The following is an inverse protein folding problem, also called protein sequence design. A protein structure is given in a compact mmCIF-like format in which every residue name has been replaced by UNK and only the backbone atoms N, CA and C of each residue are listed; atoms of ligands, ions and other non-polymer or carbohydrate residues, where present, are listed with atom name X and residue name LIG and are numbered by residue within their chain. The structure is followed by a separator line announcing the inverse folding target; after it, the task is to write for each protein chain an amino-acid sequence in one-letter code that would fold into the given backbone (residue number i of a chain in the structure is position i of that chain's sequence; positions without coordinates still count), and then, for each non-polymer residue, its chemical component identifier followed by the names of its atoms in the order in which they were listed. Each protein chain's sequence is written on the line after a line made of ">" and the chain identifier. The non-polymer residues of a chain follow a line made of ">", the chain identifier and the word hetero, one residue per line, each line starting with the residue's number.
data_IF_042313140305
#
_entry.id   IF_042313140305
#
_cell.length_a   1.000
_cell.length_b   1.000
_cell.length_c   1.000
_cell.angle_alpha   90.00
_cell.angle_beta   90.00
_cell.angle_gamma   90.00
#
_symmetry.space_group_name_H-M   'P 1'
#
loop_
_entity.id
_entity.type
_entity.pdbx_description
1 polymer ?
#
# COMPACT_ATOMS: atom_id res chain seq x y z
N UNK A 1 -4.07 -25.36 -2.28
CA UNK A 1 -3.52 -25.05 -0.91
C UNK A 1 -3.63 -25.58 -0.64
N UNK A 2 -2.29 -26.38 0.80
CA UNK A 2 -2.70 -27.03 1.62
C UNK A 2 -3.69 -27.13 2.13
N UNK A 3 -4.79 -27.94 2.87
CA UNK A 3 -5.90 -27.75 4.09
C UNK A 3 -5.59 -27.03 4.96
N UNK A 4 -4.69 -27.07 5.92
CA UNK A 4 -4.46 -26.02 6.98
C UNK A 4 -4.41 -24.61 6.96
N UNK A 5 -3.40 -24.20 5.85
CA UNK A 5 -3.52 -23.15 5.54
C UNK A 5 -4.88 -22.44 4.90
N UNK A 6 -5.72 -23.04 4.24
CA UNK A 6 -7.15 -22.62 3.94
C UNK A 6 -7.80 -22.62 5.07
N UNK A 7 -8.00 -23.52 5.57
CA UNK A 7 -8.60 -23.43 7.50
C UNK A 7 -8.13 -22.29 8.01
N UNK A 8 -7.04 -22.03 8.09
CA UNK A 8 -6.18 -20.84 8.76
C UNK A 8 -6.57 -19.78 8.66
N UNK A 9 -6.43 -19.66 7.34
CA UNK A 9 -7.12 -18.07 5.87
C UNK A 9 -8.46 -17.88 6.16
N UNK A 10 -9.64 -19.06 6.32
CA UNK A 10 -10.73 -18.90 6.49
C UNK A 10 -10.98 -18.44 8.61
N UNK A 11 -10.11 -19.41 9.70
CA UNK A 11 -10.57 -18.73 10.71
C UNK A 11 -9.90 -17.54 11.11
N UNK A 12 -8.69 -17.25 10.72
CA UNK A 12 -8.40 -16.16 11.11
C UNK A 12 -7.99 -14.66 10.24
N UNK A 13 -8.70 -15.14 9.04
CA UNK A 13 -7.96 -14.22 7.62
C UNK A 13 -7.06 -13.76 7.32
N UNK A 14 -6.83 -12.29 8.29
CA UNK A 14 -5.15 -11.53 8.37
C UNK A 14 -5.34 -10.91 9.43
N UNK A 15 -3.84 -10.52 9.88
CA UNK A 15 -3.63 -9.75 10.96
C UNK A 15 -3.28 -8.09 10.72
N UNK A 16 -4.43 -7.46 11.46
CA UNK A 16 -4.23 -6.43 10.85
C UNK A 16 -4.13 -5.51 12.18
N UNK A 17 -3.47 -4.14 11.42
CA UNK A 17 -2.77 -3.05 12.98
C UNK A 17 -3.67 -2.28 12.16
N UNK A 18 -4.80 -0.96 12.77
CA UNK A 18 -5.21 0.11 12.65
C UNK A 18 -4.01 1.30 13.32
N UNK A 19 -4.46 2.72 12.89
CA UNK A 19 -3.72 3.79 12.83
C UNK A 19 -2.00 4.32 13.09
N UNK A 20 -1.54 2.96 12.22
CA UNK A 20 -0.35 3.02 12.34
C UNK A 20 0.67 3.71 11.32
N UNK A 21 -0.09 4.65 10.42
CA UNK A 21 -0.35 5.92 9.71
C UNK A 21 0.07 7.08 10.65
N UNK A 22 -0.74 7.96 11.69
CA UNK A 22 -0.63 8.07 12.65
C UNK A 22 0.64 7.93 13.83
N UNK A 23 1.32 6.83 13.84
CA UNK A 23 1.85 6.45 14.31
C UNK A 23 3.52 6.47 14.03
N UNK A 24 3.41 6.05 12.96
CA UNK A 24 4.46 6.33 12.09
C UNK A 24 4.76 8.07 11.60
N UNK A 25 3.65 8.74 11.38
CA UNK A 25 3.76 10.64 11.57
C UNK A 25 4.31 10.58 12.63
N UNK A 26 3.99 10.46 13.72
CA UNK A 26 4.57 11.01 15.13
C UNK A 26 6.07 10.60 15.24
N UNK A 27 6.72 9.09 14.87
CA UNK A 27 7.94 9.01 14.93
C UNK A 27 9.32 9.84 13.95
N UNK A 28 8.52 9.63 12.50
CA UNK A 28 9.32 10.96 11.68
C UNK A 28 9.01 12.38 12.31
N UNK A 29 8.13 12.96 12.63
CA UNK A 29 7.98 14.44 13.05
C UNK A 29 9.36 14.12 14.35
N UNK A 30 9.73 13.39 15.18
CA UNK A 30 10.57 12.76 16.28
C UNK A 30 11.53 12.56 15.72
N UNK A 31 11.89 12.41 14.43
CA UNK A 31 13.06 11.47 13.98
C UNK A 31 14.38 12.24 13.60
N UNK A 32 15.42 12.81 14.20
CA UNK A 32 16.17 13.41 13.81
C UNK A 32 16.88 13.83 12.42
N UNK A 33 16.86 12.08 11.67
CA UNK A 33 17.21 12.35 10.26
C UNK A 33 16.43 12.81 9.36
N UNK A 34 14.63 12.59 9.73
CA UNK A 34 13.68 13.56 8.67
C UNK A 34 13.86 14.79 8.33
N UNK A 35 14.01 15.21 7.23
CA UNK A 35 13.96 16.78 6.80
C UNK A 35 12.30 16.72 6.49
N UNK A 36 11.69 15.92 5.89
CA UNK A 36 10.40 15.81 5.47
C UNK A 36 9.50 14.78 5.31
N UNK A 37 8.39 14.68 5.50
CA UNK A 37 7.83 13.28 5.28
C UNK A 37 6.52 13.60 4.87
N UNK A 38 6.02 13.24 3.60
CA UNK A 38 4.16 12.93 3.01
C UNK A 38 3.86 11.63 3.68
N UNK A 39 2.59 11.21 4.77
CA UNK A 39 2.16 10.15 3.98
C UNK A 39 0.81 10.38 3.73
N UNK A 40 -0.26 8.97 3.09
CA UNK A 40 -1.29 8.77 2.47
C UNK A 40 -2.26 8.81 4.11
N UNK A 41 -3.41 8.53 3.43
CA UNK A 41 -4.79 8.70 4.26
C UNK A 41 -4.46 7.94 5.55
N UNK A 42 -4.86 8.65 6.88
CA UNK A 42 -4.62 7.77 8.20
C UNK A 42 -5.30 6.68 8.50
N UNK A 43 -6.34 6.58 7.85
CA UNK A 43 -7.28 5.39 7.86
C UNK A 43 -6.61 4.30 7.24
N UNK A 44 -5.95 3.95 6.54
CA UNK A 44 -4.95 3.14 5.90
C UNK A 44 -4.63 1.82 7.45
N UNK A 45 -4.70 0.52 6.84
CA UNK A 45 -4.18 -0.44 7.75
C UNK A 45 -3.31 -1.20 7.43
N UNK A 46 -2.49 -1.19 7.89
CA UNK A 46 -1.42 -1.94 7.70
C UNK A 46 -1.95 -4.04 8.11
N UNK A 47 -2.12 -4.58 7.10
CA UNK A 47 -2.53 -5.80 7.10
C UNK A 47 -1.12 -6.38 6.33
N UNK A 48 -1.05 -7.81 7.54
CA UNK A 48 -0.04 -8.95 6.97
C UNK A 48 -0.23 -10.33 7.22
N UNK A 49 0.92 -11.07 6.58
CA UNK A 49 0.39 -12.44 6.37
C UNK A 49 0.36 -13.26 7.70
N UNK A 50 -0.64 -14.07 7.66
CA UNK A 50 -0.72 -15.28 8.27
C UNK A 50 1.13 -15.45 8.59
N UNK A 51 1.50 -16.66 9.67
CA UNK A 51 2.57 -16.99 9.86
C UNK A 51 2.96 -18.32 9.12
N UNK A 52 3.83 -18.66 7.90
CA UNK A 52 3.73 -19.62 6.98
C UNK A 52 3.10 -19.48 5.43
N UNK A 53 2.05 -18.13 5.45
CA UNK A 53 1.09 -17.97 4.45
C UNK A 53 1.94 -18.31 2.83
N UNK A 54 3.38 -17.73 2.83
CA UNK A 54 4.09 -17.60 1.74
C UNK A 54 3.20 -16.82 1.34
N UNK A 55 2.99 -16.43 -0.94
CA UNK A 55 3.41 -15.75 -1.63
C UNK A 55 1.80 -14.48 -1.93
N UNK A 56 1.56 -14.39 -0.67
CA UNK A 56 0.00 -13.78 -0.52
C UNK A 56 0.68 -12.04 -0.66
N UNK A 57 1.45 -11.59 -0.79
CA UNK A 57 1.88 -10.04 -0.55
C UNK A 57 0.51 -9.41 -1.59
N UNK A 58 0.74 -9.97 -2.61
CA UNK A 58 -0.19 -9.27 -3.87
C UNK A 58 -1.54 -9.29 -2.99
N UNK A 59 -2.33 -10.07 -2.89
CA UNK A 59 -3.39 -9.66 -1.75
C UNK A 59 -3.75 -9.22 -0.79
N UNK A 60 -2.62 -9.04 -0.30
CA UNK A 60 -2.20 -7.83 1.24
C UNK A 60 -2.29 -6.88 1.38
N UNK A 61 -1.47 -6.50 -0.25
CA UNK A 61 -1.18 -5.13 0.23
C UNK A 61 -3.14 -4.70 -1.21
N UNK A 62 -3.81 -5.71 -1.94
CA UNK A 62 -5.10 -5.35 -2.41
C UNK A 62 -6.27 -5.14 -1.08
N UNK A 63 -6.08 -5.52 -0.28
CA UNK A 63 -6.44 -5.48 0.87
C UNK A 63 -6.55 -4.03 2.02
N UNK A 64 -4.95 -3.66 1.88
CA UNK A 64 -4.47 -1.98 2.53
C UNK A 64 -4.91 -1.00 1.56
N UNK A 65 -5.23 -1.37 0.14
CA UNK A 65 -5.52 -0.64 -1.04
C UNK A 65 -7.34 -0.27 -0.16
N UNK A 66 -8.06 -1.53 -0.54
CA UNK A 66 -9.55 -1.46 -0.30
C UNK A 66 -9.61 -1.17 1.34
N UNK A 67 -9.14 -1.08 2.34
CA UNK A 67 -9.02 -0.85 3.55
C UNK A 67 -9.13 1.19 3.63
N UNK A 68 -8.25 1.62 2.78
CA UNK A 68 -8.32 3.11 2.19
C UNK A 68 -9.93 3.38 1.65
N UNK A 69 -10.36 2.45 0.29
CA UNK A 69 -11.56 2.77 -0.11
C UNK A 69 -12.69 2.84 1.11
N UNK A 70 -12.63 1.73 2.32
CA UNK A 70 -13.41 1.79 2.97
C UNK A 70 -13.71 2.98 3.90
N UNK A 71 -11.82 2.94 5.03
CA UNK A 71 -12.14 3.96 5.89
C UNK A 71 -11.98 5.33 5.33
N UNK A 72 -11.87 5.71 4.08
CA UNK A 72 -12.23 7.09 3.56
C UNK A 72 -13.52 7.47 3.06
N UNK A 73 -14.18 6.04 2.87
CA UNK A 73 -15.50 6.19 2.43
C UNK A 73 -15.39 6.89 1.07
N UNK A 74 -13.66 6.48 -0.11
CA UNK A 74 -13.57 6.85 -1.32
C UNK A 74 -14.60 5.88 -2.44
N UNK A 75 -14.30 6.45 -3.44
CA UNK A 75 -15.04 5.63 -4.69
C UNK A 75 -15.25 4.17 -4.64
N UNK A 76 -16.16 3.56 -4.72
CA UNK A 76 -15.92 2.30 -4.73
C UNK A 76 -16.20 1.46 -3.46
N UNK A 77 -16.44 2.76 -2.25
CA UNK A 77 -16.64 1.65 -1.08
C UNK A 77 -18.16 1.21 -0.74
N UNK A 78 -18.82 1.15 -1.61
CA UNK A 78 -20.31 0.65 -1.27
C UNK A 78 -20.17 -0.78 -2.14
N UNK A 79 -19.14 -1.02 -2.49
CA UNK A 79 -19.11 -2.46 -3.21
C UNK A 79 -18.09 -3.35 -1.89
N UNK A 80 -17.84 -2.80 -1.18
CA UNK A 80 -17.02 -3.59 0.16
C UNK A 80 -18.03 -3.45 1.29
N UNK A 81 -18.72 -2.34 1.23
CA UNK A 81 -19.29 -1.78 2.08
C UNK A 81 -18.02 -1.47 3.48
N UNK A 82 -18.48 -2.57 4.98
CA UNK A 82 -17.90 -1.70 5.49
C UNK A 82 -16.46 -3.33 5.99
N UNK A 83 -15.95 -3.89 5.27
CA UNK A 83 -15.18 -5.20 5.61
C UNK A 83 -14.20 -5.32 4.78
N UNK A 84 -13.17 -5.08 4.93
CA UNK A 84 -11.98 -5.84 4.13
C UNK A 84 -12.46 -7.17 3.58
N UNK A 85 -12.19 -7.81 2.24
CA UNK A 85 -12.40 -8.65 1.95
C UNK A 85 -11.64 -10.04 2.41
N UNK A 86 -11.35 -11.26 2.52
CA UNK A 86 -10.47 -12.16 2.68
C UNK A 86 -9.82 -12.09 1.66
N UNK A 87 -8.43 -12.91 1.30
CA UNK A 87 -8.15 -14.05 0.23
C UNK A 87 -8.98 -14.99 -1.07
N UNK A 88 -9.75 -15.40 -0.50
CA UNK A 88 -10.64 -15.95 -0.70
C UNK A 88 -11.66 -15.44 -1.64
N UNK A 89 -12.50 -14.29 -1.19
CA UNK A 89 -12.81 -13.26 -1.94
C UNK A 89 -12.35 -12.60 -2.97
N UNK A 90 -10.73 -12.21 -2.93
CA UNK A 90 -10.42 -11.36 -3.48
C UNK A 90 -9.71 -12.41 -4.90
N UNK A 91 -9.37 -13.88 -4.35
CA UNK A 91 -9.47 -14.38 -5.69
C UNK A 91 -11.01 -14.23 -6.96
N UNK A 92 -11.55 -14.72 -6.10
CA UNK A 92 -13.04 -14.64 -6.75
C UNK A 92 -13.17 -13.54 -7.68
N UNK A 93 -13.27 -12.12 -6.73
CA UNK A 93 -13.10 -10.35 -7.89
C UNK A 93 -11.91 -11.00 -8.86
N UNK A 94 -10.62 -11.52 -8.99
CA UNK A 94 -10.08 -11.33 -9.72
C UNK A 94 -10.46 -12.11 -10.93
N UNK A 95 -10.83 -13.32 -11.04
CA UNK A 95 -11.70 -14.35 -11.68
C UNK A 95 -12.66 -13.75 -12.00
N UNK A 96 -13.63 -13.22 -10.97
CA UNK A 96 -14.55 -12.84 -11.63
C UNK A 96 -14.18 -11.61 -12.81
N UNK A 97 -13.54 -10.53 -12.80
CA UNK A 97 -12.55 -9.46 -13.55
C UNK A 97 -12.15 -10.11 -14.92
N UNK A 98 -11.50 -10.91 -14.88
CA UNK A 98 -10.98 -12.08 -16.10
C UNK A 98 -12.52 -12.64 -17.04
N UNK A 99 -13.41 -12.86 -16.12
CA UNK A 99 -14.96 -13.50 -16.84
C UNK A 99 -15.74 -12.00 -17.55
N UNK A 100 -15.27 -11.14 -16.97
CA UNK A 100 -15.81 -10.10 -17.28
C UNK A 100 -14.77 -9.18 -18.46
N UNK A 101 -13.54 -9.86 -19.00
CA UNK A 101 -12.55 -9.37 -20.06
C UNK A 101 -11.65 -8.73 -19.85
N UNK A 102 -11.32 -8.36 -18.32
CA UNK A 102 -10.66 -7.28 -17.32
C UNK A 102 -9.53 -7.94 -17.17
N UNK A 103 -8.14 -8.31 -18.43
CA UNK A 103 -7.11 -9.00 -18.58
C UNK A 103 -7.08 -10.60 -18.33
N UNK A 104 -7.97 -11.26 -19.59
CA UNK A 104 -8.61 -12.72 -19.31
C UNK A 104 -7.15 -13.67 -19.50
N UNK A 105 -6.22 -12.80 -20.07
CA UNK A 105 -4.95 -13.37 -19.75
C UNK A 105 -4.29 -14.42 -18.71
N UNK A 106 -4.61 -13.04 -17.66
CA UNK A 106 -4.08 -14.10 -16.25
C UNK A 106 -4.99 -15.72 -16.15
N UNK A 107 -5.95 -16.03 -16.63
CA UNK A 107 -6.65 -17.05 -16.43
C UNK A 107 -5.93 -18.01 -16.93
N UNK A 108 -5.36 -17.59 -18.31
CA UNK A 108 -4.61 -18.36 -19.11
C UNK A 108 -3.25 -18.97 -18.48
N UNK A 109 -2.48 -17.84 -18.09
CA UNK A 109 -0.75 -17.65 -17.85
C UNK A 109 -1.34 -18.85 -16.18
N UNK A 110 -1.90 -18.36 -15.63
CA UNK A 110 -1.89 -19.31 -14.26
C UNK A 110 -2.68 -20.38 -14.45
N UNK A 111 -3.96 -20.68 -15.02
CA UNK A 111 -5.02 -21.67 -14.71
C UNK A 111 -5.37 -21.93 -13.78
N UNK A 112 -6.16 -20.34 -13.42
CA UNK A 112 -6.88 -20.12 -12.28
C UNK A 112 -5.93 -19.80 -11.30
N UNK A 113 -6.28 -19.00 -9.84
CA UNK A 113 -5.97 -18.75 -8.45
C UNK A 113 -6.63 -19.10 -7.89
N UNK A 114 -8.21 -19.09 -7.97
CA UNK A 114 -9.21 -19.62 -6.42
C UNK A 114 -8.48 -20.82 -5.70
N UNK A 115 -8.44 -20.62 -4.55
CA UNK A 115 -7.79 -21.89 -3.64
C UNK A 115 -6.62 -22.14 -3.91
N UNK A 116 -5.99 -21.48 -4.86
CA UNK A 116 -4.20 -21.49 -5.11
C UNK A 116 -3.43 -20.87 -3.74
N UNK A 117 -2.27 -20.69 -4.05
CA UNK A 117 -1.45 -19.81 -3.17
C UNK A 117 -0.79 -19.38 -4.53
N UNK A 118 -1.16 -19.23 -5.71
CA UNK A 118 -0.47 -18.06 -6.77
C UNK A 118 -0.12 -17.12 -6.78
N UNK A 119 1.14 -16.36 -6.81
CA UNK A 119 1.25 -15.00 -6.86
C UNK A 119 0.48 -14.29 -7.54
N UNK A 120 -0.33 -12.92 -7.68
CA UNK A 120 -0.32 -12.13 -8.33
C UNK A 120 0.21 -10.89 -7.86
N UNK A 121 0.07 -10.32 -9.12
CA UNK A 121 1.10 -9.11 -10.03
C UNK A 121 0.18 -7.28 -10.12
N UNK A 122 0.13 -6.45 -10.00
CA UNK A 122 -0.32 -5.46 -10.74
C UNK A 122 -1.07 -5.54 -11.73
N UNK A 123 -1.00 -6.20 -12.48
CA UNK A 123 -2.05 -7.02 -13.56
C UNK A 123 -3.49 -7.31 -12.97
N UNK A 124 -3.51 -8.20 -11.85
CA UNK A 124 -4.62 -8.99 -11.11
C UNK A 124 -5.20 -7.88 -10.42
N UNK A 125 -4.31 -7.21 -9.77
CA UNK A 125 -4.66 -5.35 -8.96
C UNK A 125 -5.60 -4.73 -9.34
N UNK A 126 -5.26 -4.61 -10.82
CA UNK A 126 -5.98 -3.52 -11.84
C UNK A 126 -7.19 -4.46 -12.35
N UNK A 127 -7.03 -5.50 -12.74
CA UNK A 127 -7.97 -6.07 -13.28
C UNK A 127 -9.25 -6.44 -12.59
N UNK A 128 -8.66 -6.57 -11.20
CA UNK A 128 -10.33 -6.40 -9.95
C UNK A 128 -10.69 -5.15 -9.95
N UNK A 129 -9.99 -3.29 -10.04
CA UNK A 129 -10.30 -2.44 -9.37
C UNK A 129 -10.93 -2.02 -10.96
N UNK A 130 -10.75 -2.49 -12.11
CA UNK A 130 -10.95 -1.50 -12.90
C UNK A 130 -12.59 -2.31 -13.18
N UNK A 131 -12.47 -4.03 -12.95
CA UNK A 131 -14.09 -4.39 -13.28
C UNK A 131 -15.06 -3.75 -12.04
N UNK A 132 -14.87 -3.39 -11.18
CA UNK A 132 -15.07 -3.03 -9.81
C UNK A 132 -15.60 -1.33 -10.41
N UNK A 133 -15.20 -1.12 -11.85
CA UNK A 133 -15.13 0.52 -12.23
C UNK A 133 -14.18 1.42 -11.28
N UNK A 134 -13.55 1.07 -10.18
CA UNK A 134 -12.63 1.61 -9.47
C UNK A 134 -11.36 2.06 -10.21
N UNK A 135 -11.03 4.13 -10.64
CA UNK A 135 -9.63 4.28 -11.43
C UNK A 135 -8.77 3.63 -10.74
N UNK A 136 -7.91 2.54 -11.19
CA UNK A 136 -6.50 2.24 -10.84
C UNK A 136 -5.70 2.33 -11.74
N UNK A 137 -4.84 3.64 -12.06
CA UNK A 137 -3.93 4.07 -13.44
C UNK A 137 -2.73 3.40 -12.90
N UNK A 138 -1.83 2.33 -13.58
CA UNK A 138 -0.49 1.70 -13.24
C UNK A 138 0.30 2.59 -14.23
N UNK A 139 1.89 2.88 -13.50
CA UNK A 139 2.69 3.29 -14.23
C UNK A 139 3.65 2.11 -14.07
N UNK A 140 4.57 1.72 -15.40
CA UNK A 140 5.82 0.97 -14.86
C UNK A 140 7.16 1.65 -15.36
N UNK A 141 7.75 1.30 -14.41
CA UNK A 141 9.73 1.99 -14.05
C UNK A 141 10.72 0.69 -14.74
N UNK A 142 10.90 1.00 -15.86
CA UNK A 142 12.31 -0.07 -16.65
C UNK A 142 13.15 0.99 -16.78
N UNK A 143 14.41 0.39 -16.50
CA UNK A 143 15.87 1.12 -17.19
C UNK A 143 16.65 -0.20 -16.94
N UNK A 144 17.72 0.09 -17.67
CA UNK A 144 18.97 -0.74 -18.05
C UNK A 144 20.25 -0.52 -17.05
N UNK A 145 19.99 0.96 -16.70
CA UNK A 145 20.92 1.80 -15.57
C UNK A 145 20.50 1.35 -14.29
N UNK A 146 21.58 1.29 -13.63
CA UNK A 146 21.68 0.50 -12.37
C UNK A 146 21.03 1.47 -11.52
N UNK A 147 20.19 1.76 -10.87
CA UNK A 147 19.39 2.69 -9.64
C UNK A 147 18.36 3.26 -10.47
N UNK A 148 18.53 3.78 -12.32
CA UNK A 148 17.78 4.77 -13.02
C UNK A 148 16.14 4.56 -12.50
N UNK A 149 15.88 3.37 -12.83
CA UNK A 149 14.32 2.72 -12.61
C UNK A 149 14.02 3.28 -11.04
N UNK A 150 14.57 3.20 -10.06
CA UNK A 150 14.54 3.65 -8.91
C UNK A 150 14.18 5.05 -8.10
N UNK A 151 15.25 5.54 -9.15
CA UNK A 151 14.87 7.13 -9.34
C UNK A 151 14.08 7.88 -10.32
N UNK A 152 13.51 7.02 -11.08
CA UNK A 152 11.79 7.59 -11.28
C UNK A 152 11.10 7.28 -10.76
N UNK A 153 11.09 5.73 -10.28
CA UNK A 153 10.02 5.35 -8.77
C UNK A 153 10.07 6.48 -8.07
N UNK A 154 11.25 7.19 -7.20
CA UNK A 154 11.07 8.23 -5.92
C UNK A 154 10.34 9.16 -6.52
N UNK A 155 10.70 9.65 -7.85
CA UNK A 155 10.28 10.82 -8.58
C UNK A 155 8.96 10.65 -8.59
N UNK A 156 8.64 9.38 -9.35
CA UNK A 156 6.62 9.45 -9.21
C UNK A 156 6.25 9.55 -8.01
N UNK A 157 6.31 9.07 -7.14
CA UNK A 157 5.89 8.81 -5.54
C UNK A 157 6.32 10.52 -4.84
N UNK A 158 7.01 10.79 -4.80
CA UNK A 158 7.03 12.21 -4.47
C UNK A 158 6.27 12.92 -5.04
N UNK A 159 6.36 13.25 -6.32
CA UNK A 159 5.21 14.14 -6.46
C UNK A 159 4.03 13.61 -6.88
N UNK A 160 3.64 12.32 -6.39
CA UNK A 160 2.02 12.01 -6.12
C UNK A 160 1.74 12.32 -4.60
N UNK A 161 2.37 12.28 -3.81
CA UNK A 161 2.23 12.68 -2.53
C UNK A 161 2.58 13.95 -2.36
N UNK A 162 3.22 15.05 -2.96
CA UNK A 162 3.19 16.25 -3.11
C UNK A 162 1.61 16.79 -3.49
N UNK A 163 1.43 16.32 -4.15
CA UNK A 163 0.17 17.23 -5.07
C UNK A 163 -1.29 16.59 -4.14
N UNK A 164 -0.71 15.53 -3.26
CA UNK A 164 -2.15 15.53 -2.22
C UNK A 164 -2.02 16.45 -0.90
N UNK A 165 -0.73 17.42 -1.36
CA UNK A 165 -0.84 18.14 -0.19
C UNK A 165 -1.29 19.79 -0.26
N UNK A 166 -2.57 20.47 -0.50
CA UNK A 166 -3.41 21.28 -0.78
C UNK A 166 -2.74 22.85 -0.86
N UNK A 167 -1.21 22.87 -1.16
CA UNK A 167 -0.57 23.64 -1.07
C UNK A 167 0.98 23.60 0.13
N UNK A 168 2.14 23.36 -0.72
CA UNK A 168 3.18 23.09 0.74
C UNK A 168 2.95 24.37 1.75
N UNK A 169 2.26 23.61 2.94
CA UNK A 169 2.94 24.24 4.35
C UNK A 169 4.19 23.80 4.24
N UNK A 170 5.09 25.00 4.06
CA UNK A 170 6.70 24.46 3.92
C UNK A 170 7.15 24.62 5.46
N UNK A 171 6.53 25.21 6.87
CA UNK A 171 6.33 24.98 7.80
C UNK A 171 6.32 23.41 8.63
N UNK A 172 5.48 22.53 7.75
CA UNK A 172 5.41 21.51 8.53
C UNK A 172 6.37 20.17 8.21
N UNK A 173 7.03 19.55 9.28
CA UNK A 173 8.34 18.47 8.85
C UNK A 173 7.60 17.12 8.49
N UNK A 174 6.18 16.99 8.95
CA UNK A 174 5.48 15.99 8.48
C UNK A 174 3.88 16.24 8.35
N UNK A 175 3.72 15.49 6.89
CA UNK A 175 2.42 16.07 6.54
C UNK A 175 1.66 14.67 6.03
N UNK A 176 0.17 14.41 6.92
CA UNK A 176 -0.66 13.45 6.20
C UNK A 176 -1.57 14.14 5.07
N UNK A 177 -1.48 13.49 4.15
CA UNK A 177 -2.67 13.72 3.09
C UNK A 177 -4.36 12.87 2.91
N UNK A 178 -5.14 13.29 2.47
CA UNK A 178 -6.20 12.56 2.15
C UNK A 178 -5.72 11.31 0.47
N UNK A 179 -4.58 11.58 0.47
CA UNK A 179 -4.60 10.45 -0.80
C UNK A 179 -4.20 8.66 -0.49
N UNK A 180 -4.90 8.24 -1.32
CA UNK A 180 -4.85 6.35 -1.17
C UNK A 180 -3.11 6.25 -1.28
N UNK A 181 -2.95 4.87 -0.49
CA UNK A 181 -1.81 4.10 -0.46
C UNK A 181 -1.53 3.61 -1.82
N UNK A 182 -0.15 3.47 -2.42
CA UNK A 182 -0.07 2.93 -3.19
C UNK A 182 0.64 1.65 -3.63
N UNK A 183 -0.04 0.41 -4.46
CA UNK A 183 0.38 -0.45 -4.46
C UNK A 183 1.70 -0.49 -5.25
N UNK A 184 2.52 -0.99 -4.59
CA UNK A 184 4.34 -1.25 -5.80
C UNK A 184 4.59 -2.65 -5.93
N UNK A 185 4.69 -3.11 -7.15
CA UNK A 185 5.36 -4.16 -7.49
C UNK A 185 6.69 -4.20 -8.02
N UNK A 186 7.33 -5.24 -7.57
CA UNK A 186 8.98 -5.50 -7.98
C UNK A 186 8.79 -6.96 -8.03
N UNK A 187 10.54 -6.99 -8.63
CA UNK A 187 10.45 -9.03 -8.81
C UNK A 187 10.21 -9.41 -7.51
N UNK A 188 9.42 -10.87 -7.33
CA UNK A 188 9.33 -11.57 -5.92
C UNK A 188 8.97 -11.09 -4.89
N UNK A 189 8.28 -9.82 -4.92
CA UNK A 189 7.38 -9.24 -3.66
C UNK A 189 6.66 -8.36 -4.10
N UNK A 190 5.87 -7.52 -2.94
CA UNK A 190 4.68 -5.99 -3.62
C UNK A 190 4.62 -5.93 -2.19
N UNK A 191 4.75 -4.38 -1.98
CA UNK A 191 4.76 -3.35 -1.07
C UNK A 191 3.44 -2.63 -0.96
N UNK A 192 3.10 -1.82 -0.25
CA UNK A 192 1.91 -0.90 0.17
C UNK A 192 3.15 0.27 0.71
N UNK A 193 3.02 1.34 -0.82
CA UNK A 193 4.02 2.55 -0.54
C UNK A 193 2.91 3.52 0.37
N UNK A 194 2.97 4.17 1.34
CA UNK A 194 2.18 4.75 2.41
C UNK A 194 2.88 6.45 2.99
N UNK A 195 4.10 6.11 1.87
CA UNK A 195 4.50 7.35 1.89
C UNK A 195 5.82 7.77 1.55
N UNK A 196 6.23 8.83 1.54
CA UNK A 196 7.68 9.24 1.12
C UNK A 196 8.42 10.18 2.03
N UNK A 197 9.65 9.90 2.28
CA UNK A 197 10.51 10.99 3.85
C UNK A 197 11.89 11.23 2.50
N UNK A 198 12.23 12.53 2.94
CA UNK A 198 13.42 12.69 2.59
C UNK A 198 14.12 13.03 4.13
N UNK A 199 15.68 12.43 3.77
CA UNK A 199 16.44 12.77 4.68
C UNK A 199 17.26 13.71 4.54
N UNK A 200 17.93 14.05 6.38
CA UNK A 200 19.07 15.09 6.17
C UNK A 200 20.24 14.99 4.99
N UNK A 201 20.83 13.81 4.51
CA UNK A 201 21.45 13.45 3.64
C UNK A 201 21.11 13.35 2.14
N UNK A 202 19.85 14.35 2.25
CA UNK A 202 19.06 14.51 0.43
C UNK A 202 18.17 13.42 -0.02
N UNK A 203 18.84 12.18 0.47
CA UNK A 203 17.97 11.05 0.09
C UNK A 203 16.93 10.68 0.25
N UNK A 204 16.03 9.87 -0.61
CA UNK A 204 15.06 9.87 -0.43
C UNK A 204 14.19 8.26 -0.18
N UNK A 205 13.63 8.36 0.69
CA UNK A 205 13.29 6.73 1.22
C UNK A 205 11.32 6.39 1.02
N UNK A 206 11.22 5.68 0.62
CA UNK A 206 9.56 4.82 0.30
C UNK A 206 9.62 4.80 1.96
N UNK A 207 8.48 4.79 2.25
CA UNK A 207 7.58 4.41 2.94
C UNK A 207 6.54 3.66 3.40
N UNK A 208 6.79 2.30 3.39
CA UNK A 208 6.35 1.28 3.32
C UNK A 208 5.26 0.56 4.58
N UNK A 209 4.09 -0.17 4.13
CA UNK A 209 3.37 -1.46 5.13
C UNK A 209 4.22 -2.58 3.99
N UNK A 210 5.02 -3.51 4.59
CA UNK A 210 5.22 -4.78 3.85
C UNK A 210 4.25 -6.12 5.02
N UNK A 211 3.81 -6.47 3.93
CA UNK A 211 2.59 -7.70 4.67
C UNK A 211 3.52 -8.80 5.33
N UNK A 212 4.59 -9.00 4.79
CA UNK A 212 5.90 -10.03 5.11
C UNK A 212 6.09 -9.85 6.63
N UNK A 213 5.72 -8.24 6.72
CA UNK A 213 6.35 -7.68 8.20
C UNK A 213 5.35 -7.80 9.44
N UNK A 214 5.39 -8.05 10.48
CA UNK A 214 3.99 -7.13 11.74
C UNK A 214 5.20 -6.21 12.34
N UNK A 215 4.02 -5.07 12.86
CA UNK A 215 4.31 -3.99 13.21
C UNK A 215 4.52 -4.57 15.10
N UNK A 216 5.70 -4.43 15.44
CA UNK A 216 6.82 -4.37 16.68
C UNK A 216 5.43 -3.99 17.85
N UNK A 217 5.17 -4.74 18.87
CA UNK A 217 4.38 -4.26 20.30
C UNK A 217 4.32 -3.20 20.63
N UNK A 218 5.82 -2.74 20.54
CA UNK A 218 6.04 -1.22 21.02
C UNK A 218 5.45 0.19 20.24
N UNK A 219 5.37 -0.26 19.07
CA UNK A 219 4.67 0.26 17.95
C UNK A 219 3.21 0.71 18.15
N UNK A 220 2.60 -0.61 18.79
CA UNK A 220 1.36 -0.93 18.40
C UNK A 220 1.06 -0.04 19.63
N UNK A 221 1.31 0.03 20.76
CA UNK A 221 1.49 0.90 22.53
C UNK A 221 1.26 2.50 22.03
N UNK A 222 1.51 2.75 20.90
CA UNK A 222 1.53 4.24 20.52
C UNK A 222 0.57 5.01 19.82
N UNK A 223 -0.50 3.59 19.71
CA UNK A 223 -1.92 3.66 18.84
C UNK A 223 -2.59 4.25 19.61
N UNK A 224 -3.26 6.26 19.46
CA UNK A 224 -4.25 6.92 20.11
C UNK A 224 -3.20 7.50 21.19
N UNK A 225 -2.13 7.50 20.75
CA UNK A 225 -1.31 8.28 22.14
C UNK A 225 -0.40 9.30 21.74
N UNK A 226 -0.21 10.08 22.04
CA UNK A 226 0.75 11.23 21.90
C UNK A 226 2.12 10.92 22.43
N UNK A 227 2.98 10.48 21.27
CA UNK A 227 4.29 10.01 21.79
C UNK A 227 5.15 11.46 22.36
N UNK A 228 5.67 11.29 23.46
CA UNK A 228 6.53 12.12 23.98
C UNK A 228 7.27 12.61 23.42
N UNK A 229 8.11 14.16 23.26
CA UNK A 229 8.92 15.03 22.70
C UNK A 229 10.40 14.37 22.54
N UNK A 230 10.81 13.80 23.37
CA UNK A 230 12.11 13.25 23.70
C UNK A 230 12.22 11.88 23.70
N UNK A 231 11.26 10.94 22.49
CA UNK A 231 11.25 10.02 21.96
C UNK A 231 12.39 9.57 21.52
N UNK A 232 13.79 9.21 22.23
CA UNK A 232 14.94 8.70 21.48
C UNK A 232 14.81 7.84 20.85
N UNK A 233 15.04 7.44 19.79
CA UNK A 233 15.54 5.95 19.15
C UNK A 233 14.08 6.12 17.78
N UNK A 234 13.19 7.04 17.83
CA UNK A 234 12.31 7.19 16.63
C UNK A 234 13.02 7.10 15.36
N UNK A 235 13.41 7.58 15.34
CA UNK A 235 14.48 7.03 14.31
C UNK A 235 14.60 5.62 13.89
N UNK A 236 14.80 4.86 14.53
CA UNK A 236 15.04 3.41 14.76
C UNK A 236 13.93 2.84 14.87
N UNK A 237 12.96 3.20 15.38
CA UNK A 237 11.46 2.85 14.92
C UNK A 237 10.94 2.39 13.88
N UNK A 238 10.94 3.79 13.24
CA UNK A 238 10.84 3.55 12.20
C UNK A 238 11.56 3.08 10.65
N UNK A 239 12.75 2.68 11.04
CA UNK A 239 13.86 2.19 10.01
C UNK A 239 12.63 0.61 9.60
N UNK A 240 12.05 -0.41 10.17
CA UNK A 240 11.28 -0.97 9.44
C UNK A 240 10.74 -0.89 8.28
N UNK A 241 9.93 0.41 8.17
CA UNK A 241 9.14 0.97 7.17
C UNK A 241 9.50 1.86 6.16
N UNK A 242 10.92 1.82 6.34
CA UNK A 242 11.86 2.11 4.84
C UNK A 242 12.58 1.60 3.78
N UNK A 243 12.06 2.10 2.84
CA UNK A 243 12.64 1.72 1.60
C UNK A 243 13.36 2.31 1.18
N UNK A 244 15.33 2.40 0.70
CA UNK A 244 16.09 3.60 0.50
C UNK A 244 16.65 2.75 -0.66
N UNK A 245 17.98 3.54 -1.18
CA UNK A 245 18.58 3.35 -2.55
C UNK A 245 18.88 2.03 -2.03
N UNK A 246 19.53 1.76 -0.97
CA UNK A 246 19.92 -0.06 -1.03
C UNK A 246 19.27 -1.14 -1.22
N UNK A 247 18.05 -0.56 -0.75
CA UNK A 247 16.79 -1.84 -1.19
C UNK A 247 16.53 -2.06 -2.77
N UNK A 248 16.12 -0.64 -3.28
CA UNK A 248 15.46 -0.02 -4.31
C UNK A 248 16.28 -0.60 -5.63
N UNK A 249 17.88 -0.23 -5.12
CA UNK A 249 18.59 -0.29 -6.98
C UNK A 249 18.79 -2.31 -6.73
N UNK A 250 18.65 -2.88 -6.20
CA UNK A 250 18.62 -4.51 -6.42
C UNK A 250 17.14 -4.62 -7.23
N UNK A 251 16.77 -4.19 -7.58
CA UNK A 251 15.43 -3.83 -8.83
C UNK A 251 15.53 -3.38 -10.11
N UNK A 252 15.36 -3.85 -11.47
CA UNK A 252 15.66 -3.27 -12.57
C UNK A 252 14.46 -2.96 -12.97
N UNK A 253 12.75 -3.10 -12.40
CA UNK A 253 11.91 -3.03 -12.69
C UNK A 253 10.86 -3.05 -11.92
N UNK A 254 9.86 -2.00 -11.55
CA UNK A 254 8.90 -1.34 -10.95
C UNK A 254 7.38 -1.45 -11.70
N UNK A 255 6.40 -1.79 -11.11
CA UNK A 255 5.47 -1.04 -10.96
C UNK A 255 4.66 -0.64 -10.15
N UNK A 256 4.05 0.22 -10.22
CA UNK A 256 2.94 1.10 -9.50
C UNK A 256 1.45 1.08 -9.82
N UNK A 257 0.77 1.00 -9.09
CA UNK A 257 -1.11 0.79 -9.28
C UNK A 257 -1.32 1.95 -7.93
N UNK A 258 -2.23 3.22 -8.65
CA UNK A 258 -2.16 4.23 -7.68
C UNK A 258 -3.38 4.49 -8.19
N UNK A 259 -4.90 4.42 -6.62
CA UNK A 259 -5.86 4.50 -6.74
C UNK A 259 -6.16 6.14 -7.35
N UNK A 260 -7.48 6.30 -7.80
CA UNK A 260 -7.99 7.70 -7.72
C UNK A 260 -8.54 8.33 -6.32
N UNK A 261 -7.82 9.41 -6.50
CA UNK A 261 -8.75 10.36 -4.95
C UNK A 261 -9.56 10.84 -5.24
N UNK A 262 -10.40 10.99 -6.30
CA UNK A 262 -11.61 11.53 -6.53
C UNK A 262 -12.84 11.24 -5.53
N UNK A 263 -13.25 11.83 -4.32
CA UNK A 263 -14.38 11.26 -3.51
C UNK A 263 -15.92 11.66 -5.12
N UNK A 264 -16.74 10.63 -4.39
CA UNK A 264 -17.91 10.94 -5.87
C UNK A 264 -18.35 12.00 -4.92
N UNK A 265 -18.09 13.18 -6.10
CA UNK A 265 -19.03 14.17 -6.28
C UNK A 265 -20.54 13.92 -6.15
N UNK A 266 -21.28 14.33 -5.20
CA UNK A 266 -22.59 14.06 -5.80
C UNK A 266 -22.90 14.58 -6.92
N UNK A 267 -23.30 13.90 -7.68
CA UNK A 267 -24.32 13.41 -8.86
C UNK A 267 -25.21 14.70 -8.71
N UNK A 268 -25.48 16.03 -8.29
CA UNK A 268 -26.53 16.85 -8.11
C UNK A 268 -26.59 17.91 -9.34
N UNK A 269 -27.66 17.46 -10.02
CA UNK A 269 -28.13 18.10 -10.80
C UNK A 269 -27.54 19.09 -11.91
N UNK A 270 -27.73 18.83 -13.13
CA UNK A 270 -27.95 20.10 -14.26
C UNK A 270 -28.65 18.99 -15.19
N UNK A 271 -29.98 19.66 -15.26
CA UNK A 271 -30.73 19.48 -16.38
C UNK A 271 -30.99 18.06 -17.40
#
# INVERSE_FOLDING_TARGET
>A
MPQWLAKALVKNGYVSAHDMIPVLAQLLEHSSGTVRAYLCHPCVQHISKLRREGGFCGYRNIQMLISYIIGAKAFGAEVFGNRVPSVFDIQDLIEAAWDMGHNPQGRIETGGIKGTRKFIGTSEAQALFNSLQIPSPVQSFRDSEDGAAASKLLQAIDHYFKAGCGGNDESKKVQTTSLPPVYLQHQGHSLTVVGIEERKDGRLNLLVFDPSCRDSAVLKRHVGRRVCKDMAGAGDLAEPYRRGAKYLIKQKEFEILCLSSKTRTSASETL
#
